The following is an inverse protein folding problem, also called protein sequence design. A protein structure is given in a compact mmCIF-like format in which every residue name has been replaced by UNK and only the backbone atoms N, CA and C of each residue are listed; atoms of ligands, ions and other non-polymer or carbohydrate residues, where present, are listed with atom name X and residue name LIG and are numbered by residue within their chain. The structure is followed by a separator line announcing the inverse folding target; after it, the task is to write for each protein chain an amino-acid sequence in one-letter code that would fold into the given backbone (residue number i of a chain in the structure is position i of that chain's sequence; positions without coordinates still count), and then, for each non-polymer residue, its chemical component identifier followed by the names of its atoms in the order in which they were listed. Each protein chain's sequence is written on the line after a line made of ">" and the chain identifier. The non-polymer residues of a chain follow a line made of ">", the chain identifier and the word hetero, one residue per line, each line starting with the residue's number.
data_IF_940532940162
#
_entry.id   IF_940532940162
#
_cell.length_a   1.000
_cell.length_b   1.000
_cell.length_c   1.000
_cell.angle_alpha   90.00
_cell.angle_beta   90.00
_cell.angle_gamma   90.00
#
_symmetry.space_group_name_H-M   'P 1'
#
loop_
_entity.id
_entity.type
_entity.pdbx_description
1 polymer ?
#
# COMPACT_ATOMS: atom_id res chain seq x y z
N UNK A 1 -2.35 26.80 7.14
CA UNK A 1 -2.48 25.60 5.91
C UNK A 1 -3.09 24.59 6.59
N UNK A 2 -3.79 23.93 6.13
CA UNK A 2 -4.58 22.43 6.73
C UNK A 2 -3.59 21.40 6.40
N UNK A 3 -3.27 20.91 6.86
CA UNK A 3 -1.81 19.89 6.51
C UNK A 3 -3.14 18.59 5.92
N UNK A 4 -3.25 18.11 5.01
CA UNK A 4 -3.84 17.62 3.82
C UNK A 4 -3.37 16.11 4.63
N UNK A 5 -4.23 15.40 5.10
CA UNK A 5 -4.00 14.10 5.31
C UNK A 5 -3.17 13.38 4.34
N UNK A 6 -2.17 12.18 4.10
CA UNK A 6 -2.10 11.88 3.24
C UNK A 6 -2.88 10.49 2.80
N UNK A 7 -3.82 9.55 1.96
CA UNK A 7 -4.09 8.67 1.89
C UNK A 7 -2.99 7.53 1.91
N UNK A 8 -2.63 7.18 3.20
CA UNK A 8 -1.88 5.80 3.42
C UNK A 8 -2.47 4.63 2.44
N UNK A 9 -1.64 3.88 1.38
CA UNK A 9 -1.39 2.56 1.16
C UNK A 9 -0.22 1.80 1.45
N UNK A 10 -0.26 0.77 2.07
CA UNK A 10 0.28 0.14 2.65
C UNK A 10 0.24 -1.65 1.55
N UNK A 11 0.70 -1.98 0.80
CA UNK A 11 1.49 -3.10 -0.01
C UNK A 11 2.30 -4.17 0.89
N UNK A 12 1.84 -5.40 0.90
CA UNK A 12 2.58 -6.16 1.61
C UNK A 12 2.35 -7.44 0.22
N UNK A 13 3.95 -8.56 0.13
CA UNK A 13 3.65 -9.08 -0.61
C UNK A 13 4.89 -9.00 -1.76
N UNK A 14 4.31 -9.75 -2.90
CA UNK A 14 5.23 -9.56 -4.59
C UNK A 14 4.31 -8.27 -4.97
N UNK A 15 4.88 -7.14 -5.77
CA UNK A 15 4.74 -6.36 -6.32
C UNK A 15 4.61 -7.08 -8.31
N UNK A 16 3.87 -8.02 -8.58
CA UNK A 16 3.26 -8.38 -9.46
C UNK A 16 2.20 -7.11 -10.31
N UNK A 17 2.07 -7.99 -11.80
CA UNK A 17 1.13 -6.82 -12.16
C UNK A 17 -0.26 -6.94 -11.60
N UNK A 18 -0.88 -7.97 -10.71
CA UNK A 18 -2.03 -7.94 -10.65
C UNK A 18 -1.94 -6.86 -9.30
N UNK A 19 -0.71 -6.72 -8.84
CA UNK A 19 -0.96 -5.57 -7.45
C UNK A 19 -0.63 -4.14 -8.17
N UNK A 20 0.27 -4.00 -9.45
CA UNK A 20 0.06 -2.86 -9.99
C UNK A 20 -1.09 -2.41 -10.73
N UNK A 21 -1.74 -3.21 -10.98
CA UNK A 21 -3.66 -2.93 -12.01
C UNK A 21 -4.10 -2.66 -10.62
N UNK A 22 -3.97 -2.99 -9.44
CA UNK A 22 -4.86 -2.82 -8.09
C UNK A 22 -4.40 -1.53 -7.70
N UNK A 23 -3.05 -1.01 -7.44
CA UNK A 23 -2.69 -0.23 -7.17
C UNK A 23 -3.47 1.04 -8.36
N UNK A 24 -2.77 1.20 -9.66
CA UNK A 24 -3.52 2.05 -10.12
C UNK A 24 -5.08 2.06 -10.47
N UNK A 25 -5.87 1.17 -9.97
CA UNK A 25 -7.44 1.93 -10.20
C UNK A 25 -7.93 2.05 -8.68
N UNK A 26 -6.68 2.23 -7.38
CA UNK A 26 -6.80 3.07 -6.20
C UNK A 26 -6.21 4.12 -5.89
N UNK A 27 -5.58 4.38 -7.12
CA UNK A 27 -5.12 6.14 -7.20
C UNK A 27 -5.86 6.52 -8.20
N UNK A 28 -6.32 6.15 -9.13
CA UNK A 28 -7.82 6.72 -9.88
C UNK A 28 -9.30 7.17 -9.02
N UNK A 29 -9.10 6.29 -7.94
CA UNK A 29 -10.39 6.61 -7.04
C UNK A 29 -9.96 7.69 -6.22
N UNK A 30 -8.54 7.55 -5.31
CA UNK A 30 -8.19 8.81 -5.07
C UNK A 30 -8.37 9.90 -5.54
N UNK A 31 -7.57 10.02 -6.63
CA UNK A 31 -7.70 11.28 -7.25
C UNK A 31 -9.02 11.74 -7.66
N UNK A 32 -10.29 10.81 -7.91
CA UNK A 32 -11.55 11.60 -8.26
C UNK A 32 -12.15 11.76 -6.60
N UNK A 33 -11.66 11.17 -5.43
CA UNK A 33 -12.01 11.71 -4.23
C UNK A 33 -11.25 12.89 -3.78
N UNK A 34 -10.76 13.37 -4.85
CA UNK A 34 -9.72 14.63 -4.45
C UNK A 34 -8.49 14.38 -3.68
N UNK A 35 -8.11 13.29 -3.31
CA UNK A 35 -7.27 12.74 -2.37
C UNK A 35 -6.06 12.92 -3.29
N UNK A 36 -5.02 14.02 -3.64
CA UNK A 36 -3.70 14.67 -3.92
C UNK A 36 -2.62 13.39 -3.08
N UNK A 37 -2.43 13.38 -2.11
CA UNK A 37 -1.25 13.10 -1.82
C UNK A 37 -1.34 11.73 -1.37
N UNK A 38 -0.49 10.76 -1.61
CA UNK A 38 -0.51 9.48 -1.24
C UNK A 38 0.77 9.04 -0.61
N UNK A 39 1.05 8.15 0.30
CA UNK A 39 1.95 7.60 0.97
C UNK A 39 1.77 6.15 0.71
N UNK A 40 2.44 5.80 -0.17
CA UNK A 40 2.49 4.29 -0.39
C UNK A 40 4.31 3.77 0.43
N UNK A 41 3.21 2.51 1.14
CA UNK A 41 4.21 1.58 1.96
C UNK A 41 4.36 0.07 1.29
N UNK A 42 5.75 -0.16 1.16
CA UNK A 42 6.15 -1.95 1.18
C UNK A 42 6.49 -2.70 1.94
N UNK A 43 6.05 -3.56 2.33
CA UNK A 43 6.37 -4.24 3.16
C UNK A 43 6.76 -5.68 2.68
N UNK A 44 8.35 -5.80 2.43
CA UNK A 44 9.23 -6.67 1.77
C UNK A 44 9.59 -7.44 2.35
N UNK A 45 9.68 -9.35 2.33
CA UNK A 45 10.35 -10.27 2.47
C UNK A 45 11.99 -9.91 2.16
N UNK A 46 11.82 -9.59 1.31
CA UNK A 46 13.39 -9.32 0.86
C UNK A 46 14.11 -8.16 -0.08
N UNK A 47 14.20 -6.93 1.19
CA UNK A 47 13.76 -5.74 0.45
C UNK A 47 15.57 -5.22 -0.75
N UNK A 48 16.23 -6.46 -0.47
CA UNK A 48 17.08 -5.84 -1.60
C UNK A 48 16.95 -6.04 -3.19
N UNK A 49 15.46 -6.71 -3.23
CA UNK A 49 14.75 -6.63 -4.73
C UNK A 49 14.90 -5.38 -5.55
N UNK A 50 14.79 -4.76 -6.54
CA UNK A 50 14.39 -3.67 -6.91
C UNK A 50 13.27 -3.66 -7.78
N UNK A 51 12.73 -5.33 -7.98
CA UNK A 51 11.71 -5.94 -8.72
C UNK A 51 10.54 -4.88 -8.60
N UNK A 52 10.01 -4.35 -7.47
CA UNK A 52 9.01 -3.77 -6.89
C UNK A 52 9.13 -1.97 -7.13
N UNK A 53 10.14 -1.30 -7.24
CA UNK A 53 10.21 -0.08 -7.99
C UNK A 53 10.35 -0.39 -9.91
N UNK A 54 10.58 -1.11 -10.30
CA UNK A 54 10.20 -1.31 -11.57
C UNK A 54 8.97 -1.67 -11.64
N UNK A 55 8.20 -2.20 -11.31
CA UNK A 55 6.71 -2.98 -11.38
C UNK A 55 6.37 -1.39 -11.09
N UNK A 56 6.41 -0.43 -10.30
CA UNK A 56 5.56 0.84 -9.80
C UNK A 56 6.23 1.63 -11.12
N UNK A 57 7.23 1.54 -11.61
CA UNK A 57 7.53 2.46 -12.58
C UNK A 57 5.94 2.90 -13.82
N UNK A 58 5.46 2.27 -14.05
CA UNK A 58 4.21 2.71 -14.60
C UNK A 58 3.11 3.48 -14.01
N UNK A 59 2.86 2.59 -12.88
CA UNK A 59 2.19 3.43 -11.88
C UNK A 59 2.43 4.47 -11.57
N UNK A 60 3.40 5.20 -11.15
CA UNK A 60 4.20 6.35 -11.02
C UNK A 60 4.00 7.12 -12.22
N UNK A 61 4.48 6.95 -13.23
CA UNK A 61 4.30 7.54 -14.88
C UNK A 61 2.68 8.17 -15.24
N UNK A 62 1.99 6.91 -15.15
CA UNK A 62 0.44 7.20 -15.28
C UNK A 62 -0.20 8.35 -14.51
N UNK A 63 0.47 8.19 -12.99
CA UNK A 63 -0.22 9.18 -11.93
C UNK A 63 1.18 10.53 -11.75
N UNK A 64 1.23 11.28 -12.87
CA UNK A 64 1.89 12.60 -11.90
C UNK A 64 1.17 13.70 -11.69
N UNK A 65 -0.12 13.40 -11.73
CA UNK A 65 -1.23 14.63 -10.71
C UNK A 65 -1.03 14.22 -9.19
N UNK A 66 -0.66 13.10 -8.70
CA UNK A 66 -0.61 12.74 -7.49
C UNK A 66 1.13 13.00 -6.77
N UNK A 67 0.84 13.82 -5.93
CA UNK A 67 2.48 13.88 -5.16
C UNK A 67 2.08 12.63 -3.95
N UNK A 68 3.04 11.57 -4.56
CA UNK A 68 3.07 10.01 -4.09
C UNK A 68 4.93 10.26 -3.17
N UNK A 69 4.74 9.77 -2.59
CA UNK A 69 5.52 9.22 -1.24
C UNK A 69 5.95 7.45 -1.22
N UNK A 70 7.13 7.00 -1.84
CA UNK A 70 7.27 5.74 -1.77
C UNK A 70 8.07 5.48 -0.27
N UNK A 71 8.11 4.84 0.20
CA UNK A 71 8.62 3.97 1.57
C UNK A 71 8.90 2.36 1.43
N UNK A 72 9.74 2.01 1.78
CA UNK A 72 10.09 0.65 1.71
C UNK A 72 10.06 0.33 3.15
N UNK A 73 9.65 -0.94 3.34
CA UNK A 73 10.31 -1.56 5.32
C UNK A 73 10.08 -3.45 5.16
N UNK A 74 10.98 -4.08 5.51
CA UNK A 74 10.66 -4.78 5.74
C UNK A 74 9.06 -5.35 6.45
N UNK A 75 9.32 -6.77 6.07
CA UNK A 75 7.73 -7.49 6.44
C UNK A 75 7.61 -7.50 7.70
N UNK A 76 8.96 -7.90 8.50
CA UNK A 76 8.30 -8.02 10.82
C UNK A 76 8.20 -6.62 11.16
N UNK A 77 8.45 -5.66 10.09
CA UNK A 77 8.05 -3.89 11.10
C UNK A 77 6.05 -3.91 10.61
N UNK A 78 5.81 -4.62 9.47
CA UNK A 78 4.39 -4.57 9.74
C UNK A 78 3.29 -4.40 11.18
N UNK A 79 3.88 -5.48 11.71
CA UNK A 79 2.63 -5.92 13.35
C UNK A 79 3.10 -4.50 14.31
N UNK A 80 4.11 -4.19 14.35
CA UNK A 80 4.47 -2.80 15.04
C UNK A 80 3.77 -1.68 14.48
N UNK A 81 3.88 -1.43 12.96
CA UNK A 81 3.26 -0.50 12.62
C UNK A 81 1.54 -0.22 12.87
N UNK A 82 1.08 -1.74 12.53
CA UNK A 82 -0.15 -1.83 12.49
C UNK A 82 -0.75 -1.29 13.84
N UNK A 83 0.52 -2.08 15.00
CA UNK A 83 -0.10 -1.56 16.50
C UNK A 83 -0.12 -0.08 16.85
N UNK A 84 0.87 0.89 16.04
CA UNK A 84 1.27 2.35 16.13
C UNK A 84 0.09 3.07 15.62
N UNK A 85 -0.61 2.34 14.63
CA UNK A 85 -2.13 3.29 14.25
C UNK A 85 -2.98 4.10 15.05
N UNK A 86 -2.65 5.22 15.04
CA UNK A 86 -3.69 6.55 15.57
C UNK A 86 -5.18 5.95 15.55
N UNK A 87 -5.95 6.66 16.33
CA UNK A 87 -7.61 6.72 16.22
C UNK A 87 -8.37 7.65 14.79
N UNK A 88 -7.17 8.24 13.98
CA UNK A 88 -7.47 9.02 13.15
C UNK A 88 -6.53 9.12 11.44
N UNK A 89 -5.81 7.18 11.86
CA UNK A 89 -5.26 6.82 10.53
C UNK A 89 -6.17 5.99 10.02
N UNK A 90 -6.63 6.44 8.37
CA UNK A 90 -6.79 5.60 7.82
C UNK A 90 -5.83 4.46 6.77
N UNK A 91 -6.09 3.21 6.75
CA UNK A 91 -5.11 3.05 5.76
C UNK A 91 -5.52 1.50 5.35
N UNK A 92 -5.54 1.55 3.86
CA UNK A 92 -5.75 0.96 3.00
C UNK A 92 -4.52 -0.54 2.63
N UNK A 93 -4.41 -1.71 3.47
CA UNK A 93 -3.75 -2.67 3.52
C UNK A 93 -4.34 -3.30 1.92
N UNK A 94 -3.47 -3.74 1.10
CA UNK A 94 -3.72 -4.40 -0.28
C UNK A 94 -2.00 -6.04 0.32
N UNK A 95 -3.00 -6.56 -0.28
CA UNK A 95 -1.94 -7.83 -0.16
C UNK A 95 -2.06 -8.82 -1.14
N UNK A 96 -0.89 -9.41 -1.48
CA UNK A 96 -0.87 -9.63 -2.88
C UNK A 96 -0.12 -11.25 -2.47
N UNK A 97 -0.81 -12.18 -2.84
CA UNK A 97 0.18 -13.73 -2.77
C UNK A 97 -0.12 -14.51 -1.22
N UNK A 98 0.38 -15.57 -0.69
CA UNK A 98 0.62 -16.43 0.44
C UNK A 98 1.87 -15.80 0.95
N UNK A 99 1.44 -14.68 1.93
CA UNK A 99 2.92 -14.24 2.78
C UNK A 99 2.90 -15.42 4.11
N UNK A 100 3.83 -16.00 4.44
CA UNK A 100 4.32 -17.17 5.16
C UNK A 100 4.13 -16.64 6.37
N UNK A 101 4.66 -15.40 7.37
CA UNK A 101 4.90 -14.17 7.84
C UNK A 101 3.95 -13.23 7.97
N UNK A 102 2.84 -13.60 7.85
CA UNK A 102 1.39 -12.21 7.70
C UNK A 102 0.88 -12.27 9.33
N UNK A 103 2.01 -10.97 10.29
CA UNK A 103 0.71 -11.06 11.33
C UNK A 103 -0.53 -10.99 11.55
N UNK A 104 -1.02 -11.27 12.15
CA UNK A 104 -2.82 -10.86 12.66
C UNK A 104 -3.45 -9.59 12.30
N UNK A 105 -3.81 -10.06 11.71
CA UNK A 105 -4.30 -8.39 10.98
C UNK A 105 -5.28 -7.75 11.88
N UNK A 106 -5.43 -6.28 12.19
CA UNK A 106 -6.19 -6.02 13.66
C UNK A 106 -8.10 -6.04 12.68
N UNK A 107 -8.91 -6.25 13.26
CA UNK A 107 -10.10 -6.10 12.42
C UNK A 107 -10.80 -5.27 12.97
N UNK A 108 -11.04 -3.81 12.80
CA UNK A 108 -11.79 -2.54 12.86
C UNK A 108 -11.61 -1.58 11.54
N UNK A 109 -12.29 -0.28 11.51
CA UNK A 109 -12.74 0.53 10.86
C UNK A 109 -11.74 0.92 10.18
N UNK A 110 -10.26 1.17 10.82
CA UNK A 110 -8.85 1.59 10.84
C UNK A 110 -8.24 1.18 9.50
N UNK A 111 -8.20 -0.30 9.30
CA UNK A 111 -7.54 -0.73 8.30
C UNK A 111 -8.76 -1.52 7.54
N UNK A 112 -8.61 -0.58 5.98
CA UNK A 112 -9.27 -1.00 5.11
C UNK A 112 -8.50 -2.50 4.17
N UNK A 113 -8.82 -4.21 4.28
CA UNK A 113 -7.85 -5.39 3.45
C UNK A 113 -8.33 -5.42 2.51
N UNK A 114 -7.82 -4.87 1.48
CA UNK A 114 -8.00 -5.97 -0.02
C UNK A 114 -6.94 -6.67 -0.93
N UNK A 115 -7.77 -7.60 -0.78
CA UNK A 115 -6.69 -8.70 -1.67
C UNK A 115 -6.67 -8.92 -2.94
N UNK A 116 -5.08 -8.95 -3.64
CA UNK A 116 -4.92 -9.29 -4.85
C UNK A 116 -5.10 -10.56 -5.10
N UNK A 117 -5.84 -11.36 -5.97
CA UNK A 117 -5.83 -12.46 -6.06
C UNK A 117 -6.12 -13.64 -5.29
N UNK A 118 -7.18 -14.59 -5.43
CA UNK A 118 -7.54 -15.90 -4.42
C UNK A 118 -8.07 -16.38 -5.66
N UNK A 119 -7.44 -17.70 -5.77
CA UNK A 119 -7.59 -18.51 -6.63
C UNK A 119 -6.65 -20.38 -6.38
N UNK A 120 -7.57 -20.72 -4.98
CA UNK A 120 -7.18 -22.19 -5.31
C UNK A 120 -5.74 -22.63 -4.56
#
# INVERSE_FOLDING_TARGET
>A
MLAQKFLKIWLVGEADDRMVEKLKEKLREAFSREERRIALRFYLEDASSMAHLEAMRPVLLENTLLSVVVEEKPVSELEKDLASLGEEDEVLLILNGRLKNLPELPRGRRLRVEKVGGVG
#
